data_IF_216615592175
#
_entry.id   IF_216615592175
#
_cell.length_a   1.000
_cell.length_b   1.000
_cell.length_c   1.000
_cell.angle_alpha   90.00
_cell.angle_beta   90.00
_cell.angle_gamma   90.00
#
_symmetry.space_group_name_H-M   'P 1'
#
loop_
_entity.id
_entity.type
_entity.pdbx_description
1 polymer ?
#
# COMPACT_ATOMS: atom_id res chain seq x y z
N UNK A 1 16.77 -20.73 18.07
CA UNK A 1 18.03 -20.09 17.03
C UNK A 1 16.96 -19.31 15.92
N UNK A 2 17.80 -18.17 16.01
CA UNK A 2 17.63 -16.68 14.92
C UNK A 2 18.17 -17.14 13.94
N UNK A 3 17.25 -17.24 12.92
CA UNK A 3 17.69 -17.83 11.54
C UNK A 3 17.48 -16.16 10.98
N UNK A 4 19.19 -15.31 10.95
CA UNK A 4 19.18 -13.99 10.64
C UNK A 4 18.92 -14.34 8.85
N UNK A 5 17.85 -13.62 8.64
CA UNK A 5 17.26 -13.86 7.14
C UNK A 5 17.85 -12.45 6.53
N UNK A 6 18.47 -12.82 5.28
CA UNK A 6 19.35 -11.85 4.29
C UNK A 6 18.40 -10.81 4.34
N UNK A 7 18.56 -9.27 4.11
CA UNK A 7 17.68 -8.48 3.96
C UNK A 7 16.88 -7.96 2.60
N UNK A 8 17.43 -8.71 1.75
CA UNK A 8 16.46 -8.63 0.55
C UNK A 8 15.34 -9.81 0.39
N UNK A 9 15.16 -10.89 1.25
CA UNK A 9 14.92 -12.08 1.68
C UNK A 9 13.55 -11.35 2.32
N UNK A 10 14.24 -10.83 3.60
CA UNK A 10 13.10 -9.81 4.44
C UNK A 10 11.97 -9.17 3.77
N UNK A 11 12.29 -8.14 2.72
CA UNK A 11 11.54 -7.03 1.80
C UNK A 11 10.82 -8.28 1.01
N UNK A 12 11.22 -9.07 0.30
CA UNK A 12 10.18 -10.23 -0.22
C UNK A 12 9.15 -10.73 0.42
N UNK A 13 9.85 -11.49 1.87
CA UNK A 13 8.84 -11.70 2.73
C UNK A 13 7.56 -10.72 3.07
N UNK A 14 8.32 -9.61 3.45
CA UNK A 14 6.60 -8.53 3.67
C UNK A 14 6.51 -8.16 2.83
N UNK A 15 6.76 -8.22 1.38
CA UNK A 15 5.71 -7.45 0.42
C UNK A 15 4.81 -8.53 0.27
N UNK A 16 5.52 -10.22 0.08
CA UNK A 16 4.25 -11.00 0.29
C UNK A 16 3.30 -11.42 1.04
N UNK A 17 3.82 -10.77 2.77
CA UNK A 17 2.64 -10.54 3.93
C UNK A 17 1.73 -9.86 3.42
N UNK A 18 2.16 -8.35 2.96
CA UNK A 18 1.14 -7.33 3.16
C UNK A 18 0.45 -7.78 1.72
N UNK A 19 0.48 -8.22 0.79
CA UNK A 19 -0.13 -8.80 -0.36
C UNK A 19 -1.32 -9.94 0.24
N UNK A 20 -0.99 -10.46 0.82
CA UNK A 20 -1.76 -12.11 2.18
C UNK A 20 -3.13 -11.07 2.82
N UNK A 21 -2.64 -10.10 3.46
CA UNK A 21 -3.02 -9.39 4.47
C UNK A 21 -4.67 -8.59 3.31
N UNK A 22 -4.16 -7.52 2.45
CA UNK A 22 -4.82 -6.92 1.62
C UNK A 22 -5.65 -8.40 0.96
N UNK A 23 -5.82 -9.34 0.77
CA UNK A 23 -6.19 -9.98 -0.37
C UNK A 23 -7.24 -10.89 0.90
N UNK A 24 -6.96 -10.97 2.22
CA UNK A 24 -7.47 -10.96 3.64
C UNK A 24 -8.68 -9.93 3.79
N UNK A 25 -8.56 -8.83 3.94
CA UNK A 25 -9.08 -7.76 3.94
C UNK A 25 -10.03 -7.53 3.00
N UNK A 26 -9.55 -7.85 1.68
CA UNK A 26 -10.34 -7.58 0.60
C UNK A 26 -11.52 -8.31 0.95
N UNK A 27 -11.09 -9.57 0.96
CA UNK A 27 -12.28 -11.19 0.94
C UNK A 27 -13.24 -10.31 2.53
N UNK A 28 -13.01 -10.04 3.23
CA UNK A 28 -13.70 -9.51 4.72
C UNK A 28 -14.49 -8.58 4.09
N UNK A 29 -14.47 -7.65 3.14
CA UNK A 29 -15.34 -6.83 2.88
C UNK A 29 -16.15 -7.19 1.56
N UNK A 30 -16.15 -8.68 1.30
CA UNK A 30 -16.92 -8.96 0.47
C UNK A 30 -16.92 -8.96 -0.87
N UNK A 31 -15.23 -8.64 -1.41
CA UNK A 31 -15.10 -8.63 -2.89
C UNK A 31 -14.02 -10.28 -2.84
N UNK A 32 -14.93 -11.12 -3.89
CA UNK A 32 -14.10 -12.33 -4.36
C UNK A 32 -13.29 -12.51 -5.16
N UNK A 33 -12.04 -12.15 -4.03
CA UNK A 33 -10.42 -12.29 -4.76
C UNK A 33 -10.38 -13.67 -5.39
N UNK A 34 -10.81 -14.81 -4.48
CA UNK A 34 -10.45 -16.26 -4.56
C UNK A 34 -10.82 -16.71 -5.92
N UNK A 35 -11.89 -15.87 -6.61
CA UNK A 35 -12.20 -16.47 -7.99
C UNK A 35 -11.57 -16.06 -9.58
N UNK A 36 -10.17 -14.90 -8.82
CA UNK A 36 -9.32 -14.78 -9.69
C UNK A 36 -7.86 -14.83 -9.65
N UNK A 37 -7.04 -15.31 -10.16
CA UNK A 37 -5.27 -14.89 -10.54
C UNK A 37 -5.19 -13.90 -10.44
N UNK A 38 -4.55 -13.71 -9.07
CA UNK A 38 -4.61 -11.39 -8.76
C UNK A 38 -2.70 -12.02 -9.09
N UNK A 39 -2.24 -11.42 -10.34
CA UNK A 39 -1.06 -10.72 -10.67
C UNK A 39 -0.95 -9.23 -10.29
N UNK A 40 0.57 -9.06 -9.29
CA UNK A 40 0.69 -7.53 -9.07
C UNK A 40 1.95 -7.60 -9.62
N UNK A 41 2.13 -6.42 -10.52
CA UNK A 41 3.59 -6.24 -10.67
C UNK A 41 4.05 -4.33 -9.87
N UNK A 42 5.15 -4.37 -10.06
CA UNK A 42 5.59 -2.92 -9.56
C UNK A 42 6.64 -2.44 -10.20
N UNK A 43 6.23 -1.45 -11.39
CA UNK A 43 7.12 -0.98 -12.63
C UNK A 43 8.22 -0.60 -11.79
N UNK A 44 9.89 -0.96 -12.60
CA UNK A 44 10.57 0.15 -12.37
C UNK A 44 11.54 -0.64 -11.14
N UNK A 45 11.09 -1.99 -10.99
CA UNK A 45 11.83 -3.14 -9.89
C UNK A 45 12.21 -2.29 -8.52
N UNK A 46 12.21 -1.62 -8.36
CA UNK A 46 12.47 -0.94 -7.08
C UNK A 46 12.02 -1.51 -5.81
N UNK A 47 12.74 -2.17 -5.02
CA UNK A 47 12.37 -2.61 -3.54
C UNK A 47 10.79 -2.19 -3.18
N UNK A 48 9.96 -2.95 -2.64
CA UNK A 48 8.26 -2.37 -2.19
C UNK A 48 8.95 -1.95 -0.87
N UNK A 49 8.70 -0.89 -0.39
CA UNK A 49 9.02 -0.49 1.03
C UNK A 49 7.75 -1.04 1.54
N UNK A 50 7.77 -2.17 1.73
CA UNK A 50 6.62 -2.95 2.98
C UNK A 50 5.44 -2.84 3.05
N UNK A 51 4.71 -3.13 4.23
CA UNK A 51 3.14 -2.99 3.75
C UNK A 51 2.65 -1.17 3.98
N UNK A 52 3.30 -0.28 3.59
CA UNK A 52 2.89 0.92 3.34
C UNK A 52 2.69 0.98 2.52
N UNK A 53 3.07 -0.05 1.19
CA UNK A 53 1.66 0.19 0.14
C UNK A 53 0.36 -0.45 -0.03
N UNK A 54 -0.14 -1.03 1.32
CA UNK A 54 -1.25 -1.44 1.43
C UNK A 54 -2.75 -1.05 0.91
N UNK A 55 -2.82 0.36 0.64
CA UNK A 55 -4.08 0.64 0.09
C UNK A 55 -4.00 0.89 -1.10
N UNK A 56 -3.03 1.26 -1.44
CA UNK A 56 -2.54 1.41 -3.11
C UNK A 56 -2.70 -0.13 -3.67
N UNK A 57 -2.47 -1.19 -3.01
CA UNK A 57 -2.78 -2.69 -3.57
C UNK A 57 -4.32 -2.98 -3.30
N UNK A 58 -5.01 -2.26 -2.53
CA UNK A 58 -6.06 -2.90 -2.24
C UNK A 58 -6.90 -2.53 -3.32
N UNK A 59 -7.05 -0.70 -3.60
CA UNK A 59 -7.53 -0.08 -4.30
C UNK A 59 -7.15 -0.51 -5.89
N UNK A 60 -5.98 -0.95 -6.27
CA UNK A 60 -5.61 -1.92 -7.48
C UNK A 60 -6.17 -2.67 -7.68
N UNK A 61 -6.23 -3.66 -6.90
CA UNK A 61 -7.08 -5.17 -7.09
C UNK A 61 -8.87 -4.73 -7.19
N UNK A 62 -9.45 -4.20 -6.38
CA UNK A 62 -10.67 -3.55 -6.31
C UNK A 62 -10.81 -2.87 -7.75
N UNK A 63 -10.08 -2.08 -8.24
CA UNK A 63 -10.44 -1.76 -9.41
C UNK A 63 -10.25 -2.22 -10.67
N UNK A 64 -9.04 -3.69 -10.34
CA UNK A 64 -9.25 -4.42 -11.67
C UNK A 64 -10.19 -5.38 -11.83
N UNK A 65 -10.66 -5.59 -10.50
CA UNK A 65 -12.22 -6.60 -10.42
C UNK A 65 -13.42 -6.35 -10.68
N UNK A 66 -13.64 -4.93 -10.61
CA UNK A 66 -14.75 -4.14 -10.78
C UNK A 66 -14.65 -3.06 -12.17
N UNK A 67 -13.69 -3.85 -12.66
CA UNK A 67 -13.33 -2.54 -14.34
C UNK A 67 -13.95 -1.15 -13.80
N UNK A 68 -13.16 -0.46 -12.18
CA UNK A 68 -13.52 0.81 -12.05
C UNK A 68 -12.23 1.55 -12.43
N UNK A 69 -12.13 2.34 -13.10
CA UNK A 69 -10.71 2.97 -13.31
C UNK A 69 -10.28 3.85 -12.07
N UNK A 70 -9.02 4.18 -11.53
CA UNK A 70 -8.47 4.94 -10.90
C UNK A 70 -7.98 6.23 -11.08
N UNK A 71 -8.06 7.22 -10.87
CA UNK A 71 -7.65 8.67 -11.15
C UNK A 71 -5.65 8.38 -10.83
N UNK A 72 -5.75 8.58 -12.16
CA UNK A 72 -3.78 8.54 -12.46
C UNK A 72 -2.61 9.56 -11.48
N UNK A 73 -3.82 10.87 -11.20
CA UNK A 73 -3.35 11.88 -10.64
C UNK A 73 -3.01 11.10 -9.22
N UNK A 74 -4.00 10.60 -8.43
CA UNK A 74 -3.83 10.61 -7.32
C UNK A 74 -3.10 9.21 -6.86
N UNK A 75 -1.89 9.66 -5.69
CA UNK A 75 -1.12 8.77 -5.17
C UNK A 75 -1.94 8.63 -3.75
N UNK A 76 -0.93 7.32 -3.33
CA UNK A 76 -1.82 6.73 -1.88
C UNK A 76 -0.81 6.11 -1.28
N UNK A 77 -0.38 6.35 -0.03
CA UNK A 77 0.14 5.47 1.06
C UNK A 77 -0.55 5.25 2.27
N UNK A 78 -0.41 4.07 2.66
CA UNK A 78 -0.86 3.51 4.05
C UNK A 78 -0.74 2.20 4.24
N UNK A 79 -0.54 1.52 5.81
CA UNK A 79 -0.51 -0.12 5.82
C UNK A 79 -2.22 0.10 6.01
N UNK A 80 -2.86 -1.52 5.99
CA UNK A 80 -3.95 -1.95 5.76
C UNK A 80 -3.74 -2.75 7.17
N UNK A 81 -4.70 -2.40 8.22
CA UNK A 81 -4.78 -3.91 9.14
C UNK A 81 -5.66 -4.76 8.60
N UNK A 82 -5.78 -5.74 9.56
CA UNK A 82 -6.69 -6.91 9.17
C UNK A 82 -7.78 -6.89 9.56
N UNK A 83 -8.19 -5.91 10.68
CA UNK A 83 -9.90 -5.35 10.00
C UNK A 83 -10.02 -4.12 9.33
N UNK A 84 -9.45 -3.68 8.17
CA UNK A 84 -9.55 -2.77 7.61
C UNK A 84 -9.21 -1.43 7.49
N UNK A 85 -8.63 -1.38 8.96
CA UNK A 85 -8.17 0.47 9.06
C UNK A 85 -6.94 0.76 8.00
N UNK A 86 -6.63 1.86 7.81
CA UNK A 86 -5.78 2.40 7.27
C UNK A 86 -4.70 2.77 8.51
N UNK A 87 -3.47 2.06 8.54
CA UNK A 87 -2.50 2.33 9.64
C UNK A 87 -1.28 3.56 9.10
N UNK A 88 -1.16 4.64 10.14
CA UNK A 88 -0.05 5.34 9.84
C UNK A 88 1.28 3.83 9.64
N UNK A 89 2.07 5.16 8.75
CA UNK A 89 3.27 4.87 7.96
C UNK A 89 4.71 5.66 8.31
N UNK A 90 5.68 5.15 8.88
CA UNK A 90 6.72 5.99 8.27
C UNK A 90 7.02 7.13 7.04
N UNK A 91 7.86 8.38 6.95
CA UNK A 91 8.59 8.82 6.54
C UNK A 91 7.26 9.22 5.25
N UNK A 92 5.75 9.91 5.96
CA UNK A 92 4.86 10.37 4.71
C UNK A 92 5.38 11.99 4.24
N UNK A 93 6.36 12.25 4.70
CA UNK A 93 6.48 14.03 4.25
C UNK A 93 7.28 13.35 3.00
N UNK A 94 8.49 12.93 2.58
CA UNK A 94 9.35 12.47 2.02
C UNK A 94 8.76 11.76 0.95
N UNK A 95 7.34 11.09 1.23
CA UNK A 95 6.33 10.29 0.19
C UNK A 95 5.40 11.10 -0.91
N UNK A 96 4.92 12.15 0.01
CA UNK A 96 4.21 13.23 -0.68
C UNK A 96 5.26 14.00 -1.36
N UNK A 97 6.04 14.20 -1.36
CA UNK A 97 7.20 15.40 -2.07
C UNK A 97 7.31 14.58 -2.98
N UNK A 98 7.88 13.31 -3.02
CA UNK A 98 8.31 12.26 -4.28
C UNK A 98 6.84 12.21 -5.04
N UNK A 99 5.61 12.26 -4.67
CA UNK A 99 3.95 11.61 -5.49
C UNK A 99 4.16 13.79 -5.81
N UNK A 100 4.21 14.07 -5.38
CA UNK A 100 4.20 15.87 -5.96
C UNK A 100 5.42 15.58 -7.15
N UNK A 101 6.52 15.63 -7.21
CA UNK A 101 7.38 15.44 -8.15
C UNK A 101 6.81 14.47 -9.31
N UNK A 102 6.08 13.52 -8.90
CA UNK A 102 5.90 12.40 -9.78
C UNK A 102 4.54 13.32 -10.72
N UNK A 103 4.26 14.12 -10.28
CA UNK A 103 2.82 15.13 -11.27
C UNK A 103 1.74 14.74 -10.22
N UNK A 104 1.35 13.85 -8.89
CA UNK A 104 0.46 13.81 -8.38
C UNK A 104 -0.26 15.30 -7.99
N UNK A 105 -1.46 15.37 -8.22
CA UNK A 105 -2.04 16.29 -7.53
C UNK A 105 -2.79 16.06 -6.21
N UNK A 106 -3.04 14.74 -6.36
CA UNK A 106 -3.86 14.57 -4.92
C UNK A 106 -3.07 13.21 -4.14
N UNK A 107 -2.92 13.23 -2.79
CA UNK A 107 -2.20 12.56 -2.15
C UNK A 107 -3.15 11.95 -0.75
N UNK A 108 -3.59 10.14 -0.89
CA UNK A 108 -4.07 10.13 -0.04
C UNK A 108 -3.12 9.50 1.65
N UNK A 109 -3.61 9.65 2.51
CA UNK A 109 -2.71 9.51 3.61
C UNK A 109 -3.19 8.83 4.80
N UNK A 110 -2.89 7.86 5.95
CA UNK A 110 -3.61 7.76 7.10
C UNK A 110 -3.82 8.76 7.57
N UNK A 111 -5.09 8.59 8.33
CA UNK A 111 -5.41 10.11 9.13
C UNK A 111 -4.37 10.54 10.20
N UNK A 112 -4.19 9.32 11.04
CA UNK A 112 -3.13 9.42 12.16
C UNK A 112 -1.54 10.41 11.61
N UNK A 113 -1.88 10.32 10.19
CA UNK A 113 -0.51 11.31 9.96
C UNK A 113 -0.18 12.66 9.53
N UNK A 114 -1.67 13.14 9.46
CA UNK A 114 -2.14 14.19 9.80
C UNK A 114 -1.09 15.24 10.82
N UNK A 115 -1.44 14.53 11.98
CA UNK A 115 -0.69 15.28 12.69
C UNK A 115 0.74 15.15 12.14
N UNK A 116 1.35 14.59 11.67
CA UNK A 116 2.80 14.82 11.54
C UNK A 116 3.09 15.61 10.89
N UNK A 117 2.55 16.49 9.72
CA UNK A 117 2.36 17.40 8.97
C UNK A 117 1.64 18.75 9.68
N UNK A 118 0.88 18.97 10.47
CA UNK A 118 0.23 19.72 11.08
C UNK A 118 1.58 20.19 12.28
N UNK A 119 2.87 19.74 12.88
CA UNK A 119 3.68 19.60 13.83
C UNK A 119 4.84 20.47 13.09
N UNK A 120 4.65 21.08 11.93
CA UNK A 120 5.56 22.50 11.11
C UNK A 120 4.89 23.25 11.30
N UNK A 121 4.89 23.88 12.13
CA UNK A 121 4.95 25.71 11.97
C UNK A 121 5.92 26.48 13.03
#
# INVERSE_FOLDING_TARGET
MAVSLNPLDEKKSMAKGSVENVLTVLRNLGIRTNEYDIHINFPGGAPIDGPSAGIAMAAAIFSAIHQIPIDHLTAMTGEIGLQGQVKPIGGVIPKIKAAKQAGATTVIIPYDNQQSILKRD
#
